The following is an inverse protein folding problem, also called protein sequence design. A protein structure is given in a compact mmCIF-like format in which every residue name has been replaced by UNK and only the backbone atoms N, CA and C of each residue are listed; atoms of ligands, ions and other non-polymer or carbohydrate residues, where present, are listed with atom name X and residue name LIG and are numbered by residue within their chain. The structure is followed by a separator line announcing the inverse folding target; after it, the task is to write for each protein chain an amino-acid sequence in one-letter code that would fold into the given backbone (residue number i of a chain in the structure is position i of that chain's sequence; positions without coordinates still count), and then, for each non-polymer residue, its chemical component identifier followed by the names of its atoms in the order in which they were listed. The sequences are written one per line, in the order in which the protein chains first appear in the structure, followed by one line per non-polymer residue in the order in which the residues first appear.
data_IF_349096913981
#
_entry.id   IF_349096913981
#
_cell.length_a   1.000
_cell.length_b   1.000
_cell.length_c   1.000
_cell.angle_alpha   90.00
_cell.angle_beta   90.00
_cell.angle_gamma   90.00
#
_symmetry.space_group_name_H-M   'P 1'
#
loop_
_entity.id
_entity.type
_entity.pdbx_description
1 polymer ?
#
# COMPACT_ATOMS: atom_id res chain seq x y z
N UNK A 1 2.90 -6.48 22.99
CA UNK A 1 2.52 -5.75 24.38
C UNK A 1 0.96 -6.18 24.77
N UNK A 2 1.13 -5.51 26.15
CA UNK A 2 -0.16 -6.06 27.06
C UNK A 2 -1.25 -4.76 26.52
N UNK A 3 -1.11 -3.38 26.29
CA UNK A 3 -1.62 -2.46 24.94
C UNK A 3 -1.90 -2.90 24.17
N UNK A 4 -1.60 -3.91 22.65
CA UNK A 4 -2.01 -4.78 21.94
C UNK A 4 -0.87 -3.32 20.89
N UNK A 5 0.14 -2.92 21.05
CA UNK A 5 1.11 -2.22 20.65
C UNK A 5 2.62 -3.25 19.80
N UNK A 6 2.66 -3.35 18.84
CA UNK A 6 3.98 -4.30 18.39
C UNK A 6 4.96 -3.55 18.87
N UNK A 7 6.43 -4.37 19.75
CA UNK A 7 7.69 -3.55 19.99
C UNK A 7 8.46 -4.23 18.54
N UNK A 8 9.43 -3.26 18.10
CA UNK A 8 10.48 -3.00 16.94
C UNK A 8 10.90 -4.59 16.95
N UNK A 9 11.64 -4.60 18.40
CA UNK A 9 12.48 -5.95 18.19
C UNK A 9 11.51 -7.00 19.56
N UNK A 10 11.87 -8.36 19.44
CA UNK A 10 11.50 -9.54 19.84
C UNK A 10 11.63 -8.96 21.70
N UNK A 11 10.97 -9.37 22.21
CA UNK A 11 11.20 -8.73 23.83
C UNK A 11 11.38 -7.14 24.11
N UNK A 12 11.22 -6.45 23.17
CA UNK A 12 10.98 -4.81 23.35
C UNK A 12 9.47 -4.54 24.27
N UNK A 13 9.72 -3.45 24.88
CA UNK A 13 9.00 -3.13 25.42
C UNK A 13 8.35 -1.64 25.21
N UNK A 14 8.94 -0.82 24.27
CA UNK A 14 8.32 0.20 23.80
C UNK A 14 7.63 0.15 22.65
N UNK A 15 6.39 0.70 22.55
CA UNK A 15 5.41 0.65 21.44
C UNK A 15 6.16 1.66 20.13
N UNK A 16 6.19 0.50 18.79
CA UNK A 16 6.18 0.86 17.74
C UNK A 16 5.08 1.07 16.87
N UNK A 17 4.83 2.67 16.79
CA UNK A 17 3.38 3.29 16.19
C UNK A 17 3.52 2.55 14.53
N UNK A 18 4.92 2.77 14.03
CA UNK A 18 4.73 2.42 12.42
C UNK A 18 4.90 1.00 12.37
N UNK A 19 5.96 0.79 13.08
CA UNK A 19 5.55 -0.75 13.53
C UNK A 19 4.14 -2.11 13.34
N UNK A 20 3.44 -1.06 14.41
CA UNK A 20 2.44 -1.63 14.71
C UNK A 20 1.49 -1.63 13.74
N UNK A 21 1.31 -0.60 13.21
CA UNK A 21 0.48 -0.12 11.89
C UNK A 21 0.99 -0.96 10.32
N UNK A 22 2.55 -1.35 10.43
CA UNK A 22 2.64 -2.29 9.36
C UNK A 22 2.04 -3.57 9.60
N UNK A 23 2.37 -4.18 11.23
CA UNK A 23 1.96 -5.69 11.34
C UNK A 23 0.64 -5.58 11.40
N UNK A 24 -0.12 -4.73 11.73
CA UNK A 24 -1.93 -4.54 11.48
C UNK A 24 -1.93 -4.41 9.99
N UNK A 25 -1.29 -3.95 8.67
CA UNK A 25 -1.65 -4.21 7.77
C UNK A 25 -1.37 -5.66 7.36
N UNK A 26 -0.02 -6.20 7.62
CA UNK A 26 0.19 -7.38 6.99
C UNK A 26 -0.89 -8.55 7.63
N UNK A 27 -1.19 -8.67 8.39
CA UNK A 27 -2.38 -9.12 9.30
C UNK A 27 -3.82 -8.92 8.43
N UNK A 28 -4.19 -7.78 8.26
CA UNK A 28 -5.47 -7.42 6.96
C UNK A 28 -5.14 -7.84 6.38
N UNK A 29 -4.29 -7.82 5.61
CA UNK A 29 -4.02 -8.77 4.10
C UNK A 29 -3.70 -9.99 3.98
N UNK A 30 -3.48 -10.38 4.89
CA UNK A 30 -3.15 -11.73 5.41
C UNK A 30 -4.98 -12.51 5.33
N UNK A 31 -5.21 -12.03 6.59
CA UNK A 31 -6.57 -12.69 6.44
C UNK A 31 -7.84 -12.14 4.92
N UNK A 32 -7.44 -11.62 4.33
CA UNK A 32 -7.55 -11.26 3.04
C UNK A 32 -7.66 -12.44 1.91
N UNK A 33 -6.52 -12.88 2.25
CA UNK A 33 -5.86 -14.09 1.04
C UNK A 33 -6.58 -15.32 1.90
N UNK A 34 -7.20 -14.96 3.14
CA UNK A 34 -7.51 -16.74 3.82
C UNK A 34 -6.50 -17.13 4.41
N UNK A 35 -5.69 -16.66 4.89
CA UNK A 35 -4.47 -17.33 5.65
C UNK A 35 -5.15 -16.99 7.26
N UNK A 36 -4.31 -17.93 8.09
CA UNK A 36 -4.80 -18.14 9.44
C UNK A 36 -4.17 -16.65 9.77
N UNK A 37 -4.83 -16.04 11.04
CA UNK A 37 -4.73 -14.69 11.58
C UNK A 37 -5.37 -14.93 13.28
N UNK A 38 -4.85 -14.55 14.04
CA UNK A 38 -4.55 -14.65 15.44
C UNK A 38 -5.49 -12.79 15.57
N UNK A 39 -6.75 -13.43 15.53
CA UNK A 39 -8.10 -12.39 15.89
C UNK A 39 -7.97 -11.74 17.11
N UNK A 40 -7.67 -12.30 18.35
CA UNK A 40 -7.49 -11.81 19.33
C UNK A 40 -6.12 -11.00 19.50
N UNK A 41 -5.29 -10.82 18.99
CA UNK A 41 -4.04 -10.01 18.28
C UNK A 41 -4.05 -8.85 17.63
N UNK A 42 -5.12 -9.21 16.29
CA UNK A 42 -5.08 -8.31 15.82
C UNK A 42 -6.51 -7.18 16.26
N UNK A 43 -7.47 -7.61 16.95
CA UNK A 43 -8.23 -6.78 18.03
C UNK A 43 -7.64 -5.80 18.66
N UNK A 44 -6.99 -6.23 19.40
CA UNK A 44 -6.03 -5.62 20.22
C UNK A 44 -5.57 -4.66 19.71
N UNK A 45 -4.51 -5.02 18.31
CA UNK A 45 -3.79 -4.26 17.55
C UNK A 45 -4.27 -2.31 17.07
N UNK A 46 -5.98 -3.33 16.57
CA UNK A 46 -6.80 -2.46 16.06
C UNK A 46 -6.92 -1.28 16.86
N UNK A 47 -7.52 -1.41 18.07
CA UNK A 47 -7.00 -1.01 19.26
C UNK A 47 -7.03 -0.06 19.87
N UNK A 48 -5.38 -0.69 19.69
CA UNK A 48 -4.25 0.47 19.90
C UNK A 48 -4.34 1.41 19.12
N UNK A 49 -4.87 1.18 17.42
CA UNK A 49 -4.29 2.22 16.92
C UNK A 49 -5.55 3.20 16.63
N UNK A 50 -6.55 2.62 17.46
CA UNK A 50 -7.87 3.61 17.25
C UNK A 50 -7.56 4.49 18.75
N UNK A 51 -7.02 4.25 19.51
CA UNK A 51 -7.07 4.75 20.46
C UNK A 51 -5.97 5.59 21.15
N UNK A 52 -4.98 5.60 20.17
CA UNK A 52 -3.67 6.50 20.24
C UNK A 52 -3.73 7.42 19.12
N UNK A 53 -3.28 8.99 20.02
CA UNK A 53 -2.61 9.81 18.65
C UNK A 53 -1.64 9.85 18.15
N UNK A 54 -0.64 9.83 17.25
CA UNK A 54 -0.09 9.80 16.92
C UNK A 54 0.71 10.89 16.11
N UNK A 55 2.14 11.32 16.83
CA UNK A 55 2.73 12.73 16.18
C UNK A 55 2.73 13.18 14.84
N UNK A 56 3.91 11.70 14.21
CA UNK A 56 3.97 11.87 12.67
C UNK A 56 2.86 11.79 11.91
N UNK A 57 2.52 12.54 11.44
CA UNK A 57 1.20 12.42 9.95
C UNK A 57 1.23 11.71 9.79
N UNK A 58 2.01 11.03 8.29
CA UNK A 58 2.70 10.00 7.88
C UNK A 58 1.97 8.63 8.52
N UNK A 59 2.37 8.61 10.10
CA UNK A 59 2.02 7.94 10.89
C UNK A 59 0.29 7.39 11.27
N UNK A 60 -0.38 8.59 11.88
CA UNK A 60 -1.24 8.72 11.77
C UNK A 60 -1.92 8.30 10.49
N UNK A 61 -1.80 8.89 9.27
CA UNK A 61 -2.84 8.71 7.88
C UNK A 61 -2.89 7.07 8.07
N UNK A 62 -1.27 6.24 8.34
CA UNK A 62 -1.03 5.23 7.69
C UNK A 62 -1.92 3.67 8.99
N UNK A 63 -2.12 4.13 10.02
CA UNK A 63 -2.93 4.18 11.16
C UNK A 63 -4.72 3.85 10.21
N UNK A 64 -4.90 5.21 10.00
CA UNK A 64 -6.28 5.34 9.43
C UNK A 64 -6.42 4.83 8.23
N UNK A 65 -5.66 4.77 7.37
CA UNK A 65 -5.77 3.56 6.05
C UNK A 65 -5.97 2.13 6.54
N UNK A 66 -4.96 1.79 7.47
CA UNK A 66 -5.07 0.36 8.12
C UNK A 66 -6.36 -0.19 8.76
N UNK A 67 -7.17 1.31 9.64
CA UNK A 67 -8.08 0.78 9.85
C UNK A 67 -9.56 0.36 9.17
N UNK A 68 -9.16 1.24 8.20
CA UNK A 68 -10.19 0.82 7.24
C UNK A 68 -10.27 -0.34 6.58
N UNK A 69 -9.02 -0.07 5.98
CA UNK A 69 -8.33 -2.13 5.40
C UNK A 69 -9.16 -2.85 6.58
N UNK A 70 -8.90 -2.58 7.33
CA UNK A 70 -9.76 -3.81 8.47
C UNK A 70 -11.25 -3.66 8.98
N UNK A 71 -11.57 -2.58 7.94
CA UNK A 71 -13.05 -2.52 8.10
C UNK A 71 -13.42 -1.69 9.26
N UNK A 72 -13.04 -1.37 10.06
CA UNK A 72 -13.28 -0.53 11.12
C UNK A 72 -12.76 0.79 10.88
N UNK A 73 -13.12 1.80 9.96
CA UNK A 73 -12.70 3.15 9.78
C UNK A 73 -12.74 3.99 11.36
N UNK A 74 -11.96 5.08 11.55
CA UNK A 74 -12.40 5.99 12.41
C UNK A 74 -12.22 7.00 11.74
N UNK A 75 -13.72 7.79 11.26
CA UNK A 75 -13.69 8.63 10.59
C UNK A 75 -13.99 9.91 11.26
N UNK A 76 -13.99 10.02 12.69
CA UNK A 76 -13.46 11.42 13.49
C UNK A 76 -12.06 11.48 13.33
N UNK A 77 -11.06 10.35 13.65
CA UNK A 77 -9.96 11.21 13.04
C UNK A 77 -9.47 11.29 11.83
N UNK A 78 -9.83 10.16 10.93
CA UNK A 78 -9.91 10.50 9.48
C UNK A 78 -10.26 12.36 9.24
N UNK A 79 -11.22 12.82 9.78
CA UNK A 79 -11.68 13.98 9.40
C UNK A 79 -10.64 15.21 10.24
N UNK A 80 -10.25 14.98 11.09
CA UNK A 80 -9.39 15.74 12.24
C UNK A 80 -7.90 15.94 11.20
N UNK A 81 -7.76 14.85 10.72
CA UNK A 81 -6.34 15.00 9.77
C UNK A 81 -6.42 15.61 8.70
N UNK A 82 -7.87 15.40 7.91
CA UNK A 82 -8.13 16.11 6.78
C UNK A 82 -8.02 17.84 6.82
N UNK A 83 -8.52 18.11 7.95
CA UNK A 83 -8.72 19.74 8.21
C UNK A 83 -6.91 19.96 8.51
N UNK A 84 -6.12 18.97 8.55
CA UNK A 84 -4.77 19.54 9.08
C UNK A 84 -3.87 19.06 7.35
N UNK A 85 -4.46 18.22 6.48
CA UNK A 85 -3.86 17.67 5.41
C UNK A 85 -2.89 18.78 4.26
N UNK A 86 -3.01 19.78 4.54
CA UNK A 86 -2.05 21.32 4.03
C UNK A 86 -0.94 20.97 4.74
N UNK A 87 -0.65 20.72 5.72
CA UNK A 87 0.42 21.00 6.47
C UNK A 87 1.05 19.25 6.69
N UNK A 88 0.26 18.09 6.61
CA UNK A 88 0.77 16.25 5.90
C UNK A 88 1.64 16.73 4.76
N UNK A 89 2.19 15.59 4.52
CA UNK A 89 3.27 15.76 3.50
C UNK A 89 2.24 14.82 2.86
N UNK A 90 2.88 15.00 1.36
CA UNK A 90 1.85 14.18 0.15
C UNK A 90 1.70 12.46 0.40
N UNK A 91 2.78 11.89 1.06
CA UNK A 91 2.62 10.10 1.39
C UNK A 91 1.60 10.14 2.52
N UNK A 92 1.08 10.97 3.16
CA UNK A 92 0.23 11.40 4.41
C UNK A 92 -1.08 11.27 3.56
N UNK A 93 -0.82 12.53 2.98
CA UNK A 93 -2.37 12.74 1.86
C UNK A 93 -2.34 11.49 1.24
N UNK A 94 -2.06 11.17 0.58
CA UNK A 94 -2.59 9.44 -0.43
C UNK A 94 -2.97 8.62 0.56
N UNK A 95 -2.15 8.27 1.91
CA UNK A 95 -2.91 7.27 3.08
C UNK A 95 -4.06 7.67 3.31
N UNK A 96 -4.32 8.97 3.28
CA UNK A 96 -5.67 9.48 4.06
C UNK A 96 -6.89 9.28 2.75
N UNK A 97 -6.50 9.75 1.92
CA UNK A 97 -7.17 9.39 0.49
C UNK A 97 -7.55 7.86 0.46
N UNK A 98 -6.49 7.08 0.64
CA UNK A 98 -6.79 5.55 0.60
C UNK A 98 -7.91 4.90 1.18
N UNK A 99 -7.97 5.52 2.68
CA UNK A 99 -8.40 5.31 3.86
C UNK A 99 -9.96 5.87 3.40
N UNK A 100 -10.49 7.02 2.80
CA UNK A 100 -11.92 7.42 2.28
C UNK A 100 -12.15 6.59 1.41
N UNK A 101 -11.51 6.11 0.67
CA UNK A 101 -11.70 5.20 -0.47
C UNK A 101 -12.24 4.41 -0.22
N UNK A 102 -11.48 3.29 0.92
CA UNK A 102 -12.09 2.03 1.54
C UNK A 102 -13.33 2.46 2.46
N UNK A 103 -13.55 3.61 3.06
CA UNK A 103 -14.97 4.14 3.73
C UNK A 103 -16.02 4.07 2.80
N UNK A 104 -15.48 4.16 1.68
CA UNK A 104 -16.69 4.75 0.64
C UNK A 104 -16.78 6.16 -0.12
N UNK A 105 -15.95 7.24 0.75
CA UNK A 105 -15.78 8.52 0.10
C UNK A 105 -14.95 8.99 -0.66
N UNK A 106 -15.29 8.62 -2.17
CA UNK A 106 -14.47 8.66 -3.17
C UNK A 106 -14.49 9.82 -3.69
N UNK A 107 -15.34 11.07 -3.34
CA UNK A 107 -15.02 12.17 -3.24
C UNK A 107 -14.09 13.11 -2.68
N UNK A 108 -14.02 12.47 -1.27
CA UNK A 108 -12.78 13.35 -0.57
C UNK A 108 -11.61 12.48 -0.98
N UNK A 109 -11.66 11.37 -1.29
CA UNK A 109 -10.20 10.98 -1.71
C UNK A 109 -10.03 11.49 -3.07
N UNK A 110 -10.41 11.86 -3.86
CA UNK A 110 -10.31 12.63 -5.33
C UNK A 110 -9.42 13.80 -4.64
N UNK A 111 -10.47 14.53 -3.93
CA UNK A 111 -10.08 15.78 -3.48
C UNK A 111 -8.29 16.22 -2.66
N UNK A 112 -8.44 15.03 -1.87
CA UNK A 112 -7.18 14.87 -1.06
C UNK A 112 -5.77 14.48 -2.18
N UNK A 113 -5.90 13.73 -3.44
CA UNK A 113 -5.02 13.55 -4.34
C UNK A 113 -4.98 14.22 -5.21
N UNK A 114 -5.67 15.23 -5.63
CA UNK A 114 -5.78 16.41 -6.61
C UNK A 114 -5.21 17.54 -5.81
N UNK A 115 -5.01 17.38 -3.96
CA UNK A 115 -4.15 18.87 -3.56
C UNK A 115 -2.68 17.89 -3.62
N UNK A 116 -2.34 17.01 -3.90
CA UNK A 116 -1.07 16.74 -4.04
C UNK A 116 -0.24 16.82 -5.47
N UNK A 117 -0.77 17.00 -5.89
CA UNK A 117 -0.49 17.32 -7.43
C UNK A 117 0.74 18.55 -7.80
N UNK A 118 1.70 18.23 -8.24
CA UNK A 118 3.05 19.51 -8.22
C UNK A 118 3.33 19.49 -6.83
N UNK A 119 3.41 18.55 -6.04
CA UNK A 119 3.97 18.95 -4.50
C UNK A 119 5.37 17.56 -4.81
N UNK A 120 6.37 18.17 -4.41
CA UNK A 120 7.65 17.28 -4.17
C UNK A 120 6.99 16.53 -3.38
N UNK A 121 7.95 14.96 -3.28
CA UNK A 121 7.83 14.06 -2.47
C UNK A 121 8.95 14.23 -1.31
N UNK A 122 8.19 14.32 -0.04
CA UNK A 122 9.00 14.32 1.08
C UNK A 122 10.68 14.03 1.26
N UNK A 123 11.43 14.96 1.25
CA UNK A 123 12.93 14.02 1.87
C UNK A 123 12.51 12.73 3.00
N UNK A 124 13.38 11.82 2.44
CA UNK A 124 13.53 10.89 3.48
C UNK A 124 14.19 11.79 4.79
N UNK A 125 13.41 11.58 5.95
CA UNK A 125 14.30 11.73 7.15
C UNK A 125 14.68 10.11 7.77
N UNK A 126 16.09 9.91 7.75
CA UNK A 126 16.18 8.65 8.39
C UNK A 126 16.01 8.49 9.78
N UNK A 127 15.56 9.93 11.15
CA UNK A 127 15.42 9.40 11.88
C UNK A 127 13.70 9.65 12.21
N UNK A 128 13.11 9.58 11.22
CA UNK A 128 11.56 9.83 10.46
C UNK A 128 10.43 8.17 11.38
N UNK A 129 11.43 7.32 11.71
CA UNK A 129 11.24 6.11 12.51
C UNK A 129 10.20 5.22 11.17
N UNK A 130 9.76 5.92 10.33
CA UNK A 130 8.92 5.42 9.23
C UNK A 130 9.29 4.40 8.04
N UNK A 131 11.02 4.50 7.86
CA UNK A 131 11.77 3.97 7.13
C UNK A 131 11.29 4.17 5.53
N UNK A 132 10.93 5.47 5.61
CA UNK A 132 10.30 6.14 4.28
C UNK A 132 11.29 5.82 2.69
N UNK A 133 11.09 5.90 1.80
CA UNK A 133 11.79 5.99 0.53
C UNK A 133 10.84 6.16 -0.69
N UNK A 134 11.57 6.39 -1.79
CA UNK A 134 10.90 6.93 -2.95
C UNK A 134 9.82 5.73 -3.61
N UNK A 135 10.26 5.01 -3.42
CA UNK A 135 9.34 3.15 -3.75
C UNK A 135 8.31 3.53 -3.34
N UNK A 136 8.66 2.94 -1.67
CA UNK A 136 7.25 2.98 -1.00
C UNK A 136 6.55 4.13 -1.21
N UNK A 137 6.76 5.43 -1.25
CA UNK A 137 5.73 6.13 -1.90
C UNK A 137 4.90 6.26 -2.83
N UNK A 138 6.04 5.72 -3.98
CA UNK A 138 5.37 5.44 -5.35
C UNK A 138 4.12 4.22 -5.39
N UNK A 139 4.45 3.00 -4.89
CA UNK A 139 3.60 2.09 -4.14
C UNK A 139 2.55 2.40 -3.34
N UNK A 140 2.20 3.49 -2.49
CA UNK A 140 1.52 4.16 -1.75
C UNK A 140 0.26 5.14 -2.52
N UNK A 141 0.94 5.75 -3.75
CA UNK A 141 0.35 6.08 -4.81
C UNK A 141 -0.43 5.21 -6.28
N UNK A 142 0.60 4.13 -6.24
CA UNK A 142 -0.34 2.98 -7.09
C UNK A 142 -1.33 2.35 -6.18
N UNK A 143 -1.44 2.00 -5.11
CA UNK A 143 -2.35 1.08 -4.35
C UNK A 143 -3.88 2.77 -4.04
N UNK A 144 -3.72 3.81 -4.14
CA UNK A 144 -4.51 4.80 -3.90
C UNK A 144 -5.25 4.66 -4.98
N UNK A 145 -4.56 5.20 -6.26
CA UNK A 145 -5.04 5.19 -8.03
C UNK A 145 -5.90 3.65 -8.00
N UNK A 146 -5.22 2.44 -7.45
CA UNK A 146 -5.66 1.31 -7.87
C UNK A 146 -7.46 1.60 -7.24
N UNK A 147 -7.36 1.62 -5.71
CA UNK A 147 -8.45 2.22 -4.77
C UNK A 147 -9.61 2.82 -5.42
N UNK A 148 -9.13 4.20 -6.06
CA UNK A 148 -9.68 5.05 -7.31
C UNK A 148 -10.16 4.30 -8.35
N UNK A 149 -9.93 3.22 -8.96
CA UNK A 149 -10.46 3.33 -10.38
C UNK A 149 -9.88 3.94 -11.34
N UNK A 150 -8.27 4.54 -10.84
CA UNK A 150 -7.76 5.95 -11.87
C UNK A 150 -6.73 4.78 -12.81
N UNK A 151 -7.50 3.60 -13.32
CA UNK A 151 -6.45 2.64 -14.13
C UNK A 151 -5.27 3.19 -15.26
N UNK A 152 -5.68 4.53 -16.22
CA UNK A 152 -4.20 5.17 -17.00
C UNK A 152 -3.39 5.69 -15.98
N UNK A 153 -3.85 6.30 -14.55
CA UNK A 153 -2.79 6.65 -14.01
C UNK A 153 -2.09 5.84 -13.37
N UNK A 154 -2.79 4.68 -12.72
CA UNK A 154 -2.10 3.66 -12.03
C UNK A 154 -1.31 2.40 -13.28
N UNK A 155 -1.88 2.50 -13.96
CA UNK A 155 -0.99 2.04 -15.13
C UNK A 155 0.64 2.07 -15.50
N UNK A 156 0.37 4.05 -15.42
CA UNK A 156 1.94 5.29 -15.81
C UNK A 156 2.84 4.41 -14.20
N UNK A 157 2.15 4.36 -13.18
CA UNK A 157 2.99 4.65 -12.08
C UNK A 157 3.38 2.92 -12.13
N UNK A 158 2.58 1.68 -12.47
CA UNK A 158 2.95 0.14 -12.79
C UNK A 158 4.80 0.01 -13.30
N UNK A 159 4.52 1.42 -14.73
CA UNK A 159 5.65 1.09 -15.65
C UNK A 159 6.76 1.48 -14.82
N UNK A 160 6.82 2.69 -14.32
CA UNK A 160 7.80 3.51 -13.43
C UNK A 160 8.56 2.16 -12.32
N UNK A 161 7.83 1.69 -11.44
CA UNK A 161 7.66 0.88 -10.90
C UNK A 161 8.53 -0.72 -11.43
N UNK A 162 8.25 -0.79 -12.49
CA UNK A 162 8.89 -1.71 -13.45
C UNK A 162 10.06 -1.41 -13.47
N UNK A 163 10.27 -0.24 -14.12
CA UNK A 163 11.77 0.30 -14.60
C UNK A 163 13.08 0.10 -13.23
N UNK A 164 12.17 0.71 -12.11
CA UNK A 164 13.01 0.30 -10.62
C UNK A 164 13.45 -1.01 -10.07
N UNK A 165 12.43 -1.93 -10.41
CA UNK A 165 12.73 -3.47 -10.21
C UNK A 165 13.39 -4.06 -11.26
N UNK A 166 13.78 -3.46 -12.60
CA UNK A 166 14.42 -3.89 -13.56
C UNK A 166 16.21 -3.41 -13.33
N UNK A 167 16.10 -2.49 -11.95
CA UNK A 167 17.41 -2.16 -12.53
C UNK A 167 18.32 -2.89 -11.10
N UNK A 168 19.90 -2.62 -11.06
CA UNK A 168 20.67 -3.59 -9.86
C UNK A 168 20.45 -2.12 -9.07
N UNK A 169 19.46 -2.77 -8.30
CA UNK A 169 19.80 -2.01 -7.31
C UNK A 169 19.22 -2.15 -5.68
N UNK A 170 19.82 -2.02 -4.63
CA UNK A 170 19.42 -2.67 -3.40
C UNK A 170 17.97 -1.17 -3.57
N UNK A 171 17.02 -2.52 -2.62
CA UNK A 171 15.63 -2.19 -1.80
C UNK A 171 15.51 -3.13 -0.37
N UNK A 172 15.01 -1.72 0.50
CA UNK A 172 14.78 -2.61 1.40
C UNK A 172 13.53 -3.45 1.46
N UNK A 173 13.78 -4.27 2.43
CA UNK A 173 13.00 -5.27 2.39
C UNK A 173 11.05 -4.47 2.29
N UNK A 174 10.96 -3.72 3.21
CA UNK A 174 10.07 -3.13 3.58
C UNK A 174 9.41 -1.98 1.91
N UNK A 175 10.19 -1.65 1.64
CA UNK A 175 9.71 -1.26 0.11
C UNK A 175 9.59 -1.77 -0.92
N UNK A 176 10.34 -3.23 -1.02
CA UNK A 176 10.19 -4.21 -2.06
C UNK A 176 8.56 -5.02 -1.42
N UNK A 177 8.57 -5.20 -0.57
CA UNK A 177 6.69 -5.55 0.41
C UNK A 177 5.95 -4.52 -0.16
N UNK A 178 5.88 -3.44 -0.04
CA UNK A 178 4.76 -2.69 -0.62
C UNK A 178 4.89 -2.34 -2.01
N UNK A 179 6.21 -2.25 -2.81
CA UNK A 179 5.92 -2.47 -4.54
C UNK A 179 5.45 -3.58 -4.78
N UNK A 180 5.68 -4.54 -4.52
CA UNK A 180 4.98 -6.05 -4.67
C UNK A 180 3.54 -6.04 -4.65
N UNK A 181 2.96 -6.06 -3.30
CA UNK A 181 1.80 -5.90 -2.92
C UNK A 181 0.36 -5.08 -3.67
N UNK A 182 0.92 -3.85 -3.98
CA UNK A 182 0.52 -2.69 -4.70
C UNK A 182 0.47 -3.13 -6.20
N UNK A 183 1.30 -4.14 -7.04
CA UNK A 183 1.46 -4.56 -8.21
C UNK A 183 0.52 -5.49 -8.52
N UNK A 184 0.49 -6.61 -7.59
CA UNK A 184 0.19 -7.76 -7.28
C UNK A 184 -1.73 -7.16 -7.45
N UNK A 185 -1.54 -6.40 -6.39
CA UNK A 185 -3.28 -5.70 -6.51
C UNK A 185 -4.12 -4.92 -7.91
N UNK A 186 -2.65 -4.11 -8.44
CA UNK A 186 -3.40 -3.48 -9.33
C UNK A 186 -3.44 -4.52 -10.40
N UNK A 187 -2.42 -5.29 -10.73
CA UNK A 187 -2.77 -6.91 -12.05
C UNK A 187 -3.96 -7.40 -11.29
N UNK A 188 -4.60 -7.66 -10.56
CA UNK A 188 -5.91 -8.70 -9.97
C UNK A 188 -6.73 -7.54 -10.66
N UNK A 189 -6.94 -6.18 -10.78
CA UNK A 189 -8.36 -5.17 -10.98
C UNK A 189 -8.29 -5.32 -12.39
N UNK A 190 -7.08 -6.08 -13.07
CA UNK A 190 -7.17 -5.89 -14.93
C UNK A 190 -7.84 -6.82 -15.66
N UNK A 191 -8.54 -7.30 -16.86
CA UNK A 191 -8.89 -8.02 -17.52
C UNK A 191 -7.75 -9.42 -16.62
N UNK A 192 -9.16 -10.29 -16.08
CA UNK A 192 -8.33 -12.16 -15.33
C UNK A 192 -8.18 -12.57 -17.31
N UNK A 193 -7.24 -12.54 -17.70
CA UNK A 193 -6.67 -13.44 -18.95
C UNK A 193 -5.66 -12.70 -19.66
N UNK A 194 -4.94 -13.71 -20.26
CA UNK A 194 -3.70 -13.59 -21.51
C UNK A 194 -4.21 -13.67 -22.11
N UNK A 195 -4.23 -12.88 -23.75
CA UNK A 195 -4.31 -13.04 -25.32
C UNK A 195 -2.50 -13.12 -25.98
N UNK A 196 -2.18 -13.57 -25.79
CA UNK A 196 -0.54 -13.13 -26.03
C UNK A 196 -0.22 -14.21 -26.71
N UNK A 197 0.86 -13.62 -27.96
CA UNK A 197 1.87 -14.60 -28.96
C UNK A 197 3.01 -15.01 -28.57
N UNK A 198 4.04 -16.08 -28.19
CA UNK A 198 5.25 -16.33 -28.66
C UNK A 198 5.44 -16.96 -29.66
N UNK A 199 6.62 -16.23 -30.24
CA UNK A 199 6.66 -16.68 -31.90
C UNK A 199 5.03 -16.77 -32.65
N UNK A 200 4.88 -17.92 -33.37
CA UNK A 200 3.80 -18.38 -33.67
C UNK A 200 2.70 -19.14 -33.22
N UNK A 201 3.02 -19.49 -31.58
CA UNK A 201 1.95 -19.82 -30.73
C UNK A 201 1.49 -19.07 -29.81
N UNK A 202 0.14 -19.13 -30.32
CA UNK A 202 -1.16 -18.56 -29.27
C UNK A 202 -0.87 -19.15 -27.87
N UNK A 203 -0.69 -18.11 -27.08
CA UNK A 203 -1.19 -17.70 -25.37
C UNK A 203 -2.72 -17.98 -24.92
N UNK A 204 -3.16 -18.76 -24.45
CA UNK A 204 -4.44 -18.10 -24.19
C UNK A 204 -4.72 -18.81 -22.65
N UNK A 205 -4.84 -17.83 -21.85
CA UNK A 205 -5.18 -18.11 -20.15
C UNK A 205 -6.55 -17.24 -19.46
N UNK A 206 -7.40 -17.94 -19.06
CA UNK A 206 -8.08 -17.05 -17.76
C UNK A 206 -7.55 -16.57 -17.07
N UNK A 207 -6.10 -17.07 -16.74
CA UNK A 207 -5.55 -16.57 -15.28
C UNK A 207 -4.31 -15.24 -16.01
N UNK A 208 -4.37 -14.16 -14.71
CA UNK A 208 -3.17 -13.10 -15.28
C UNK A 208 -1.17 -14.09 -15.22
N UNK A 209 -1.51 -14.78 -15.28
CA UNK A 209 0.05 -15.56 -15.12
C UNK A 209 -0.33 -16.65 -15.86
N UNK A 210 0.55 -17.21 -17.48
CA UNK A 210 0.43 -18.44 -18.09
C UNK A 210 2.35 -18.75 -18.01
N UNK A 211 2.25 -20.42 -17.53
CA UNK A 211 3.90 -20.53 -17.97
C UNK A 211 3.84 -21.38 -19.59
N UNK A 212 4.89 -21.47 -19.48
CA UNK A 212 5.06 -22.52 -21.05
C UNK A 212 6.69 -22.60 -21.10
N UNK A 213 6.84 -23.67 -21.50
CA UNK A 213 8.53 -23.98 -21.81
C UNK A 213 9.21 -23.80 -22.87
N UNK A 214 9.78 -23.17 -22.98
CA UNK A 214 10.76 -21.98 -23.87
C UNK A 214 11.85 -23.27 -24.56
N UNK A 215 11.37 -23.75 -25.55
CA UNK A 215 12.73 -24.60 -26.61
C UNK A 215 13.68 -24.06 -27.22
N UNK A 216 13.27 -22.92 -27.98
CA UNK A 216 14.33 -21.87 -28.30
C UNK A 216 14.10 -20.19 -27.85
N UNK A 217 14.62 -19.41 -28.27
CA UNK A 217 14.75 -18.30 -28.16
C UNK A 217 14.05 -17.39 -29.04
N UNK A 218 13.00 -16.98 -28.43
CA UNK A 218 11.59 -16.69 -28.99
C UNK A 218 11.10 -14.92 -28.74
N UNK A 219 10.39 -14.32 -29.67
CA UNK A 219 10.17 -13.16 -29.54
C UNK A 219 8.99 -12.99 -28.69
N UNK A 220 8.81 -12.25 -28.13
CA UNK A 220 7.13 -12.37 -27.46
C UNK A 220 6.49 -11.14 -27.83
N UNK A 221 5.56 -11.15 -28.71
CA UNK A 221 4.68 -9.68 -29.22
C UNK A 221 2.94 -10.34 -28.41
N UNK A 222 2.83 -8.68 -27.88
CA UNK A 222 1.69 -8.51 -27.32
C UNK A 222 0.81 -7.83 -28.53
#
# INVERSE_FOLDING_TARGET
LSNGAFAYWSGGTSPSEWGTAYAVHFMAEAAKYGYAVDRTTLDRALKYLRGNTFDNPLTLAYAQYVLALAGTPDRGAMNRLRERSAQAGSDARWLLAAAYALDGNRKVAEELTAQTAGTAAPKADPYDRTYNSPERQMAIVLMTQTLLGQREAAFRTTLKMSDILKKDKWLSTQSTAWMLNTLANFASTGQTGIDARIGREPIRSAKSIASMPLTAPTEVKN
#
